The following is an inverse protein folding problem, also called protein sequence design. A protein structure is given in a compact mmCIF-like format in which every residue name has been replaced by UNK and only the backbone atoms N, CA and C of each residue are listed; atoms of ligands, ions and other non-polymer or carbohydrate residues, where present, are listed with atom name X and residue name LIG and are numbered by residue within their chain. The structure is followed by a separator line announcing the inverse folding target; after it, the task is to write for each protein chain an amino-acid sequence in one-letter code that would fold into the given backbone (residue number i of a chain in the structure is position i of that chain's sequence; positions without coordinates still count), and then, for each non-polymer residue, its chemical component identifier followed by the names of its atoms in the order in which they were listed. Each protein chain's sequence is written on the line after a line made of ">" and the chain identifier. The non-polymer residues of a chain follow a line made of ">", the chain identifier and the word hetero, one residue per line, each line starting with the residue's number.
data_IF_918043112081
#
_entry.id   IF_918043112081
#
_cell.length_a   1.000
_cell.length_b   1.000
_cell.length_c   1.000
_cell.angle_alpha   90.00
_cell.angle_beta   90.00
_cell.angle_gamma   90.00
#
_symmetry.space_group_name_H-M   'P 1'
#
loop_
_entity.id
_entity.type
_entity.pdbx_description
1 polymer ?
#
# COMPACT_ATOMS: atom_id res chain seq x y z
N UNK A 1 -23.71 -2.72 13.99
CA UNK A 1 -22.75 -2.14 15.35
C UNK A 1 -21.77 -3.29 15.29
N UNK A 2 -20.41 -3.14 14.41
CA UNK A 2 -19.46 -4.31 14.98
C UNK A 2 -18.74 -3.95 15.42
N UNK A 3 -17.61 -4.63 16.38
CA UNK A 3 -16.05 -4.39 16.79
C UNK A 3 -15.14 -4.99 16.08
N UNK A 4 -14.89 -3.86 15.26
CA UNK A 4 -13.47 -4.30 14.69
C UNK A 4 -12.32 -3.70 15.14
N UNK A 5 -10.92 -5.05 14.49
CA UNK A 5 -9.44 -4.49 15.17
C UNK A 5 -8.72 -3.76 13.89
N UNK A 6 -7.64 -3.03 14.37
CA UNK A 6 -7.10 -2.31 12.86
C UNK A 6 -5.66 -2.62 13.42
N UNK A 7 -5.08 -3.00 12.75
CA UNK A 7 -3.45 -2.45 12.73
C UNK A 7 -3.10 -1.05 11.54
N UNK A 8 -1.99 -0.30 11.89
CA UNK A 8 -2.15 0.41 11.16
C UNK A 8 -2.40 1.87 10.52
N UNK A 9 -3.10 1.99 11.96
CA UNK A 9 -4.46 2.88 11.61
C UNK A 9 -3.99 4.45 11.43
N UNK A 10 -3.04 4.79 11.64
CA UNK A 10 -2.36 6.00 11.54
C UNK A 10 -1.37 6.52 10.51
N UNK A 11 -1.47 5.08 9.48
CA UNK A 11 -0.89 4.98 7.98
C UNK A 11 -1.93 5.41 7.12
N UNK A 12 -1.58 5.60 5.93
CA UNK A 12 -1.97 6.10 5.07
C UNK A 12 -3.65 5.12 4.21
N UNK A 13 -3.55 4.08 4.21
CA UNK A 13 -4.90 3.09 4.11
C UNK A 13 -5.32 2.76 5.23
N UNK A 14 -4.44 3.12 5.98
CA UNK A 14 -5.21 2.20 8.19
C UNK A 14 -6.01 3.81 8.40
N UNK A 15 -5.60 5.10 7.97
CA UNK A 15 -6.29 6.21 8.37
C UNK A 15 -7.75 6.24 8.00
N UNK A 16 -7.87 6.21 6.72
CA UNK A 16 -8.71 6.11 5.73
C UNK A 16 -9.96 5.36 5.79
N UNK A 17 -9.03 3.74 6.40
CA UNK A 17 -10.42 2.66 6.69
C UNK A 17 -10.88 2.99 7.64
N UNK A 18 -9.82 3.66 9.07
CA UNK A 18 -10.79 3.69 10.46
C UNK A 18 -12.06 5.07 10.31
N UNK A 19 -11.05 5.94 9.55
CA UNK A 19 -12.51 6.79 9.17
C UNK A 19 -13.70 6.15 8.51
N UNK A 20 -13.78 5.47 7.44
CA UNK A 20 -14.60 4.97 6.92
C UNK A 20 -15.68 3.54 7.93
N UNK A 21 -14.87 2.80 9.11
CA UNK A 21 -15.34 2.37 10.04
C UNK A 21 -16.00 3.18 11.05
N UNK A 22 -15.80 4.07 10.95
CA UNK A 22 -16.46 5.12 12.11
C UNK A 22 -17.74 5.06 11.57
N UNK A 23 -17.64 6.34 10.40
CA UNK A 23 -18.82 7.08 9.73
C UNK A 23 -19.93 5.90 9.64
N UNK A 24 -19.22 4.20 9.42
CA UNK A 24 -20.22 3.21 9.36
C UNK A 24 -20.65 2.86 10.93
N UNK A 25 -20.59 3.86 11.39
CA UNK A 25 -20.76 3.47 13.08
C UNK A 25 -20.27 2.31 13.51
N UNK A 26 -18.79 1.51 13.33
CA UNK A 26 -18.42 0.47 13.90
C UNK A 26 -17.60 0.88 15.01
N UNK A 27 -17.57 0.33 16.21
CA UNK A 27 -16.20 0.26 17.29
C UNK A 27 -15.27 -0.18 17.06
N UNK A 28 -13.88 0.74 16.98
CA UNK A 28 -13.04 0.28 15.65
C UNK A 28 -11.66 0.28 17.58
N UNK A 29 -11.39 -0.70 17.20
CA UNK A 29 -9.84 -1.22 18.02
C UNK A 29 -8.61 -0.95 17.27
N UNK A 30 -7.53 0.03 17.62
CA UNK A 30 -6.57 0.55 17.00
C UNK A 30 -5.43 0.05 17.61
N UNK A 31 -4.33 -0.75 16.97
CA UNK A 31 -3.26 -1.04 17.81
C UNK A 31 -2.40 0.12 17.56
N UNK A 32 -1.79 0.41 18.16
CA UNK A 32 -0.60 1.69 18.40
C UNK A 32 1.10 1.28 19.47
N UNK A 33 1.52 1.57 18.70
CA UNK A 33 2.97 1.08 19.05
C UNK A 33 4.17 2.50 19.78
N UNK A 34 3.35 3.98 19.33
CA UNK A 34 4.18 4.59 20.26
C UNK A 34 2.79 5.54 20.93
N UNK A 35 3.32 6.41 21.78
CA UNK A 35 1.83 7.30 22.54
C UNK A 35 1.39 8.28 21.52
N UNK A 36 2.09 9.54 20.33
CA UNK A 36 2.01 10.09 19.42
C UNK A 36 0.86 8.90 18.72
N UNK A 37 0.83 7.93 18.02
CA UNK A 37 -0.08 7.17 17.49
C UNK A 37 -1.27 6.66 18.15
N UNK A 38 -0.99 6.25 19.52
CA UNK A 38 -2.45 6.15 20.47
C UNK A 38 -3.42 7.63 20.59
N UNK A 39 -2.67 8.78 20.62
CA UNK A 39 -3.33 9.92 20.98
C UNK A 39 -4.00 10.10 19.76
N UNK A 40 -3.47 10.02 18.38
CA UNK A 40 -4.36 10.50 16.97
C UNK A 40 -5.21 9.15 16.90
N UNK A 41 -5.32 8.30 17.41
CA UNK A 41 -6.19 7.25 17.19
C UNK A 41 -7.45 7.69 17.91
N UNK A 42 -7.25 7.77 19.72
CA UNK A 42 -8.22 8.26 20.69
C UNK A 42 -8.68 9.61 20.33
N UNK A 43 -7.93 10.22 19.85
CA UNK A 43 -8.81 11.79 19.37
C UNK A 43 -9.77 11.44 18.44
N UNK A 44 -9.86 10.44 17.62
CA UNK A 44 -11.12 10.49 16.93
C UNK A 44 -11.94 9.27 17.23
N UNK A 45 -12.28 9.26 18.52
CA UNK A 45 -12.54 7.70 19.06
C UNK A 45 -12.55 6.59 19.23
N UNK A 46 -11.24 6.31 18.46
CA UNK A 46 -10.52 5.24 18.40
C UNK A 46 -10.24 4.28 19.52
N UNK A 47 -10.72 3.60 20.01
CA UNK A 47 -10.13 2.06 21.27
C UNK A 47 -8.78 1.87 21.15
N UNK A 48 -7.90 2.50 21.73
CA UNK A 48 -6.31 2.00 21.34
C UNK A 48 -6.04 0.63 22.14
N UNK A 49 -5.10 0.10 21.73
CA UNK A 49 -4.46 -0.85 22.50
C UNK A 49 -2.94 -0.98 22.51
N UNK A 50 -2.06 -0.74 23.15
CA UNK A 50 -0.79 -0.62 22.71
C UNK A 50 0.07 -1.97 22.72
N UNK A 51 0.85 -1.98 21.65
CA UNK A 51 1.57 -3.09 21.13
C UNK A 51 2.29 -2.87 19.81
N UNK A 52 2.90 -3.93 19.61
CA UNK A 52 3.95 -4.11 18.34
C UNK A 52 2.79 -5.07 17.47
N UNK A 53 3.11 -4.53 16.14
CA UNK A 53 2.25 -5.51 14.77
C UNK A 53 2.65 -6.78 14.78
N UNK A 54 3.45 -6.88 15.11
CA UNK A 54 4.37 -8.43 15.30
C UNK A 54 4.36 -9.22 16.28
N UNK A 55 4.02 -8.49 17.09
CA UNK A 55 3.44 -9.62 18.54
C UNK A 55 2.33 -10.28 19.02
N UNK A 56 2.31 -11.63 18.92
CA UNK A 56 1.03 -11.95 18.55
C UNK A 56 0.38 -11.83 19.79
N UNK A 57 0.92 -11.85 20.77
CA UNK A 57 -0.02 -11.85 22.29
C UNK A 57 -0.70 -9.98 22.42
N UNK A 58 0.19 -9.29 21.67
CA UNK A 58 -0.51 -7.71 21.25
C UNK A 58 -1.66 -7.88 20.65
N UNK A 59 -1.24 -8.12 19.24
CA UNK A 59 -2.32 -8.44 18.36
C UNK A 59 -3.57 -8.97 18.95
N UNK A 60 -3.77 -10.34 19.67
CA UNK A 60 -4.75 -11.02 20.33
C UNK A 60 -5.55 -10.29 21.35
N UNK A 61 -5.07 -9.68 22.43
CA UNK A 61 -5.50 -8.76 22.99
C UNK A 61 -6.33 -7.52 22.46
N UNK A 62 -5.66 -6.82 21.50
CA UNK A 62 -6.38 -5.93 20.17
C UNK A 62 -7.64 -6.78 19.89
N UNK A 63 -7.31 -8.26 19.28
CA UNK A 63 -8.90 -8.70 18.73
C UNK A 63 -9.88 -9.22 19.46
N UNK A 64 -9.43 -8.87 20.84
CA UNK A 64 -10.82 -9.65 21.79
C UNK A 64 -11.83 -9.37 21.39
N UNK A 65 -13.02 -10.49 21.18
CA UNK A 65 -14.60 -9.65 21.03
C UNK A 65 -14.74 -8.91 19.75
N UNK A 66 -13.99 -8.63 18.86
CA UNK A 66 -13.38 -8.17 17.51
C UNK A 66 -14.32 -9.43 16.33
N UNK A 67 -15.43 -9.26 15.85
CA UNK A 67 -16.14 -9.73 15.11
C UNK A 67 -15.08 -9.82 13.69
N UNK A 68 -14.50 -8.75 13.27
CA UNK A 68 -13.61 -8.87 12.05
C UNK A 68 -12.36 -7.93 12.41
N UNK A 69 -11.27 -8.43 11.54
CA UNK A 69 -9.64 -7.78 11.52
C UNK A 69 -8.92 -7.16 10.07
N UNK A 70 -8.61 -6.09 10.18
CA UNK A 70 -8.11 -5.64 9.49
C UNK A 70 -6.33 -5.46 9.26
N UNK A 71 -5.36 -6.18 9.35
CA UNK A 71 -3.79 -5.95 9.48
C UNK A 71 -3.22 -5.56 8.12
N UNK A 72 -3.59 -3.63 8.53
CA UNK A 72 -3.14 -2.90 7.18
C UNK A 72 -1.51 -2.22 7.60
N UNK A 73 -0.82 -2.82 9.07
CA UNK A 73 0.55 -2.08 9.35
C UNK A 73 1.09 -3.13 8.16
N UNK A 74 2.54 -2.32 7.98
CA UNK A 74 3.46 -2.81 6.68
C UNK A 74 4.61 -1.81 7.08
N UNK A 75 5.86 -2.32 6.64
CA UNK A 75 7.14 -1.30 6.05
C UNK A 75 6.81 -0.98 4.65
N UNK A 76 6.69 0.18 4.32
CA UNK A 76 7.21 0.41 2.48
C UNK A 76 7.88 1.57 2.46
N UNK A 77 8.94 0.69 2.07
CA UNK A 77 10.40 1.55 1.88
C UNK A 77 11.33 0.97 1.24
N UNK A 78 11.80 1.77 0.02
CA UNK A 78 12.81 1.14 -0.94
C UNK A 78 14.28 1.98 -0.16
N UNK A 79 15.42 1.64 -1.24
CA UNK A 79 16.60 1.92 -0.97
C UNK A 79 17.03 1.42 0.52
N UNK A 80 16.35 0.67 1.49
CA UNK A 80 16.71 0.66 2.92
C UNK A 80 18.22 -0.44 2.92
N UNK A 81 18.97 -0.22 4.31
CA UNK A 81 20.20 -0.86 4.35
C UNK A 81 20.35 -1.83 5.44
N UNK A 82 18.99 -1.64 6.23
CA UNK A 82 18.56 -2.78 6.87
C UNK A 82 17.45 -3.54 6.89
N UNK A 83 17.38 -4.90 6.16
CA UNK A 83 16.20 -5.29 5.72
C UNK A 83 15.45 -5.83 7.02
N UNK A 84 15.75 -5.91 8.21
CA UNK A 84 15.17 -6.86 9.11
C UNK A 84 13.77 -6.22 9.89
N UNK A 85 13.82 -5.02 10.03
CA UNK A 85 12.69 -4.31 10.10
C UNK A 85 11.74 -4.45 9.38
N UNK A 86 11.64 -4.05 8.36
CA UNK A 86 10.67 -4.57 6.98
C UNK A 86 10.25 -6.07 6.92
N UNK A 87 11.60 -7.34 7.13
CA UNK A 87 11.18 -8.94 7.50
C UNK A 87 10.23 -8.97 8.54
N UNK A 88 10.18 -8.41 9.67
CA UNK A 88 10.20 -8.45 10.74
C UNK A 88 8.52 -8.03 10.95
N UNK A 89 8.03 -6.73 10.02
CA UNK A 89 6.79 -6.29 10.23
C UNK A 89 6.04 -7.07 9.19
N UNK A 90 6.55 -6.98 7.69
CA UNK A 90 5.75 -7.64 6.67
C UNK A 90 5.82 -9.17 6.60
N UNK A 91 6.72 -9.96 7.15
CA UNK A 91 6.72 -11.21 7.46
C UNK A 91 6.25 -11.73 8.83
N UNK A 92 7.01 -11.37 9.42
CA UNK A 92 6.30 -12.07 11.06
C UNK A 92 5.09 -11.19 11.05
N UNK A 93 4.58 -9.97 11.09
CA UNK A 93 3.34 -9.34 11.65
C UNK A 93 2.43 -9.66 10.64
N UNK A 94 2.79 -10.13 9.46
CA UNK A 94 1.56 -11.86 8.69
C UNK A 94 1.23 -12.56 9.47
N UNK A 95 2.23 -12.99 9.68
CA UNK A 95 2.11 -14.79 10.58
C UNK A 95 1.46 -14.40 11.84
N UNK A 96 1.46 -13.52 12.74
CA UNK A 96 1.27 -13.00 13.92
C UNK A 96 -0.13 -12.32 13.58
N UNK A 97 -0.67 -11.76 12.81
CA UNK A 97 -1.65 -11.34 13.02
C UNK A 97 -2.91 -12.46 12.29
N UNK A 98 -2.48 -13.92 11.72
CA UNK A 98 -3.48 -14.52 11.09
C UNK A 98 -3.49 -15.62 12.80
N UNK A 99 -2.46 -15.34 13.27
CA UNK A 99 -2.59 -16.81 14.57
C UNK A 99 -3.21 -15.66 15.75
N UNK A 100 -2.90 -14.52 15.92
CA UNK A 100 -3.87 -13.76 16.73
C UNK A 100 -5.40 -13.96 16.46
N UNK A 101 -5.55 -13.75 15.24
CA UNK A 101 -7.00 -13.70 14.62
C UNK A 101 -7.83 -15.08 15.42
N UNK A 102 -7.18 -15.83 15.06
CA UNK A 102 -7.72 -17.27 15.10
C UNK A 102 -8.04 -17.75 16.58
N UNK A 103 -6.91 -17.30 17.82
CA UNK A 103 -6.64 -17.44 19.33
C UNK A 103 -7.92 -16.33 19.52
N UNK A 104 -8.13 -15.22 19.06
CA UNK A 104 -9.22 -14.30 19.28
C UNK A 104 -10.64 -14.75 18.82
N UNK A 105 -10.45 -15.79 17.52
CA UNK A 105 -12.04 -16.39 17.60
C UNK A 105 -12.11 -15.68 16.60
N UNK A 106 -11.99 -14.31 15.83
CA UNK A 106 -12.35 -13.38 14.84
C UNK A 106 -12.77 -14.03 13.77
N UNK A 107 -13.59 -13.52 13.14
CA UNK A 107 -14.41 -14.54 12.20
C UNK A 107 -13.65 -14.41 10.90
N UNK A 108 -13.51 -13.16 10.53
CA UNK A 108 -12.63 -13.41 9.34
C UNK A 108 -11.61 -11.49 8.86
N UNK A 109 -10.18 -12.09 9.02
CA UNK A 109 -9.23 -11.24 8.55
C UNK A 109 -8.68 -10.72 7.75
N UNK A 110 -8.89 -9.88 7.31
CA UNK A 110 -8.54 -9.09 5.89
C UNK A 110 -7.28 -8.59 6.08
N UNK A 111 -6.01 -9.14 5.11
CA UNK A 111 -4.60 -8.47 5.43
C UNK A 111 -4.35 -7.75 3.83
N UNK A 112 -3.68 -6.37 4.39
CA UNK A 112 -3.29 -5.50 3.34
C UNK A 112 -1.78 -6.43 3.17
N UNK A 113 -2.40 -6.75 1.66
CA UNK A 113 -0.69 -7.31 1.03
C UNK A 113 -0.06 -6.25 -0.15
N UNK A 114 0.07 -6.31 -1.07
CA UNK A 114 0.63 -5.34 -2.41
C UNK A 114 0.42 -6.18 -3.64
N UNK A 115 0.03 -5.19 -4.64
CA UNK A 115 -0.04 -5.59 -6.26
C UNK A 115 1.81 -6.09 -6.75
N UNK A 116 2.34 -5.42 -5.70
CA UNK A 116 3.95 -6.15 -6.20
C UNK A 116 3.80 -7.32 -6.02
N UNK A 117 3.13 -7.94 -4.92
CA UNK A 117 3.29 -9.59 -5.07
C UNK A 117 3.24 -10.81 -6.27
N UNK A 118 2.71 -10.15 -6.83
CA UNK A 118 1.92 -10.50 -8.14
C UNK A 118 3.49 -11.43 -8.89
N UNK A 119 3.96 -10.56 -8.59
CA UNK A 119 5.79 -10.61 -9.57
C UNK A 119 5.43 -11.14 -11.71
N UNK A 120 4.71 -10.24 -11.89
CA UNK A 120 4.09 -10.00 -13.41
C UNK A 120 5.28 -10.41 -13.97
N UNK A 121 6.02 -11.19 -15.15
CA UNK A 121 7.23 -10.69 -16.03
C UNK A 121 6.76 -9.39 -16.90
N UNK A 122 8.21 -8.67 -17.15
CA UNK A 122 8.83 -7.82 -17.73
C UNK A 122 7.23 -7.15 -18.80
N UNK A 123 6.83 -6.28 -19.45
CA UNK A 123 5.49 -6.21 -20.12
C UNK A 123 4.56 -6.50 -20.32
N UNK A 124 3.78 -7.90 -19.26
CA UNK A 124 2.75 -8.48 -19.45
C UNK A 124 2.00 -7.39 -18.34
N UNK A 125 0.50 -7.90 -17.92
CA UNK A 125 -0.30 -7.50 -17.29
C UNK A 125 -0.57 -8.41 -15.94
N UNK A 126 -0.32 -8.27 -15.20
CA UNK A 126 -0.58 -9.01 -13.75
C UNK A 126 -1.94 -8.94 -13.49
N UNK A 127 -2.51 -10.21 -13.29
CA UNK A 127 -4.07 -10.64 -12.48
C UNK A 127 -3.48 -11.56 -11.22
N UNK A 128 -4.89 -11.82 -10.08
CA UNK A 128 -4.45 -12.86 -9.35
C UNK A 128 -3.78 -14.11 -9.81
N UNK A 129 -3.76 -14.45 -10.87
CA UNK A 129 -3.58 -16.26 -11.31
C UNK A 129 -2.00 -15.91 -12.18
N UNK A 130 -1.47 -14.63 -12.25
CA UNK A 130 -0.11 -14.42 -12.57
C UNK A 130 0.86 -15.60 -11.89
N UNK A 131 1.29 -16.06 -13.19
CA UNK A 131 2.49 -16.84 -12.31
C UNK A 131 4.22 -15.63 -11.83
N UNK A 132 4.33 -16.10 -10.63
CA UNK A 132 5.30 -15.57 -10.17
C UNK A 132 6.26 -15.42 -10.52
N UNK A 133 7.40 -14.19 -11.47
CA UNK A 133 8.86 -14.60 -12.21
C UNK A 133 9.61 -14.89 -11.59
N UNK A 134 9.55 -15.40 -10.37
CA UNK A 134 10.80 -16.43 -9.41
C UNK A 134 12.11 -15.87 -8.76
N UNK A 135 12.23 -14.23 -9.47
CA UNK A 135 12.94 -13.15 -8.81
C UNK A 135 12.10 -12.12 -8.05
N UNK A 136 12.71 -11.30 -7.50
CA UNK A 136 12.28 -9.59 -7.04
C UNK A 136 13.22 -8.43 -7.04
N UNK A 137 12.42 -7.56 -7.45
CA UNK A 137 12.75 -6.29 -7.82
C UNK A 137 13.02 -5.34 -6.72
N UNK A 138 12.64 -5.86 -5.30
CA UNK A 138 13.50 -5.00 -4.58
C UNK A 138 13.14 -5.90 -3.29
N UNK A 139 13.67 -5.37 -2.15
CA UNK A 139 13.19 -6.17 -0.68
C UNK A 139 11.81 -5.55 -0.08
N UNK A 140 11.36 -4.64 -0.56
CA UNK A 140 9.54 -4.53 -0.12
C UNK A 140 9.14 -5.67 -1.37
N UNK A 141 8.97 -5.63 -1.87
CA UNK A 141 8.48 -6.52 -3.03
C UNK A 141 8.48 -8.34 -2.39
N UNK A 142 10.12 -8.65 -2.33
CA UNK A 142 11.06 -9.53 -1.46
C UNK A 142 9.63 -10.28 -0.15
N UNK A 143 9.95 -9.28 0.70
CA UNK A 143 9.18 -9.07 2.30
C UNK A 143 7.42 -9.26 2.32
N UNK A 144 7.02 -8.33 0.91
CA UNK A 144 5.52 -8.88 0.45
C UNK A 144 5.03 -9.97 0.28
N UNK A 145 5.61 -10.96 -0.67
CA UNK A 145 5.50 -11.59 -1.17
C UNK A 145 5.81 -13.04 0.01
N UNK A 146 6.65 -12.92 0.55
CA UNK A 146 7.36 -13.95 1.65
C UNK A 146 6.08 -13.78 2.65
N UNK A 147 6.13 -12.06 3.23
CA UNK A 147 4.71 -12.48 4.09
C UNK A 147 3.23 -13.06 4.16
N UNK A 148 2.55 -12.37 2.65
CA UNK A 148 1.51 -12.76 1.80
C UNK A 148 2.07 -14.40 1.91
N UNK A 149 3.10 -15.28 1.32
CA UNK A 149 3.07 -17.02 1.04
C UNK A 149 2.83 -17.64 2.63
N UNK A 150 3.21 -16.98 3.51
CA UNK A 150 3.31 -17.14 5.20
C UNK A 150 2.18 -17.11 5.89
N UNK A 151 1.80 -15.93 5.45
CA UNK A 151 -0.03 -15.40 6.38
C UNK A 151 -0.88 -16.63 5.69
N UNK A 152 -1.22 -16.73 4.45
CA UNK A 152 -1.96 -18.06 3.76
C UNK A 152 -1.75 -19.37 4.28
N UNK A 153 -0.13 -19.81 4.15
CA UNK A 153 0.14 -20.96 4.91
C UNK A 153 -0.36 -21.09 6.58
N UNK A 154 0.01 -20.18 7.09
CA UNK A 154 -0.60 -20.36 8.47
C UNK A 154 -2.19 -20.01 8.55
N UNK A 155 -2.96 -19.63 7.64
CA UNK A 155 -4.25 -19.69 7.68
C UNK A 155 -4.96 -20.93 7.62
N UNK A 156 -4.13 -21.48 6.52
CA UNK A 156 -4.34 -23.25 6.41
C UNK A 156 -4.67 -23.82 7.88
N UNK A 157 -3.17 -23.96 8.22
CA UNK A 157 -2.58 -24.55 9.37
C UNK A 157 -3.67 -24.50 10.47
N UNK A 158 -4.10 -22.89 10.68
CA UNK A 158 -4.63 -22.32 11.79
C UNK A 158 -6.43 -22.46 12.08
N UNK A 159 -6.90 -22.99 10.43
CA UNK A 159 -8.10 -22.48 10.11
C UNK A 159 -8.80 -21.16 10.47
N UNK A 160 -7.94 -19.99 9.88
CA UNK A 160 -8.48 -18.76 10.12
C UNK A 160 -9.11 -18.62 8.54
N UNK A 161 -10.44 -17.79 8.86
CA UNK A 161 -10.66 -17.28 7.12
C UNK A 161 -10.13 -15.87 7.13
N UNK A 162 -8.99 -16.04 6.11
CA UNK A 162 -8.27 -14.86 5.57
C UNK A 162 -8.38 -14.63 4.10
N UNK A 163 -8.55 -13.22 4.05
CA UNK A 163 -8.59 -12.95 2.65
C UNK A 163 -7.58 -11.49 2.30
N UNK A 164 -6.75 -11.38 1.17
CA UNK A 164 -6.04 -10.72 0.70
C UNK A 164 -6.52 -9.75 -0.22
N UNK A 165 -5.99 -8.72 0.37
CA UNK A 165 -6.41 -7.03 -0.56
C UNK A 165 -4.81 -6.74 -1.02
N UNK A 166 -4.47 -6.80 -2.43
CA UNK A 166 -3.56 -6.19 -3.17
C UNK A 166 -3.26 -5.16 -4.05
N UNK A 167 -2.88 -3.90 -3.34
CA UNK A 167 -3.60 -2.53 -3.46
C UNK A 167 -2.41 -2.42 -4.58
N UNK A 168 -2.49 -1.97 -5.56
CA UNK A 168 -1.45 -0.66 -6.52
C UNK A 168 -0.99 0.00 -5.92
N UNK A 169 -0.34 1.56 -6.63
CA UNK A 169 0.14 2.43 -6.15
C UNK A 169 -0.94 3.23 -5.60
N UNK A 170 -1.48 3.90 -4.05
CA UNK A 170 -2.82 4.03 -3.33
C UNK A 170 -2.34 5.66 -3.81
N UNK A 171 -3.08 6.06 -4.32
CA UNK A 171 -3.39 7.84 -4.38
C UNK A 171 -4.67 8.46 -4.37
N UNK A 172 -4.64 10.15 -3.56
CA UNK A 172 -5.44 10.44 -2.96
C UNK A 172 -5.07 11.00 -1.86
N UNK A 173 -5.97 11.81 -1.29
CA UNK A 173 -5.33 12.93 -0.06
C UNK A 173 -5.18 11.94 0.97
N UNK A 174 -4.11 12.54 1.97
CA UNK A 174 -3.41 12.04 3.00
C UNK A 174 -2.40 11.30 1.92
N UNK A 175 -1.99 11.25 1.00
CA UNK A 175 -0.68 10.41 0.41
C UNK A 175 0.47 11.36 0.09
N UNK A 176 1.07 12.02 0.98
CA UNK A 176 2.17 12.57 1.48
C UNK A 176 3.61 12.38 0.91
N UNK A 177 3.75 10.85 1.29
CA UNK A 177 4.55 9.99 1.22
C UNK A 177 5.11 8.98 0.17
N UNK A 178 6.53 8.27 -0.49
CA UNK A 178 6.36 7.71 -0.99
C UNK A 178 6.21 7.49 -2.61
N UNK A 179 5.21 6.83 -3.27
CA UNK A 179 4.53 7.65 -5.01
C UNK A 179 4.18 8.93 -5.06
N UNK A 180 3.53 9.14 -3.33
CA UNK A 180 2.63 10.29 -3.60
C UNK A 180 3.44 11.59 -3.65
N UNK A 181 4.70 11.47 -3.44
CA UNK A 181 5.72 12.64 -3.08
C UNK A 181 5.94 12.72 -4.43
N UNK A 182 6.20 11.88 -5.42
CA UNK A 182 6.77 12.03 -6.90
C UNK A 182 5.38 12.78 -7.76
N UNK A 183 3.98 12.02 -7.30
CA UNK A 183 2.92 12.81 -7.79
C UNK A 183 2.99 14.42 -7.56
N UNK A 184 3.28 14.60 -6.37
CA UNK A 184 2.97 15.98 -5.53
C UNK A 184 4.24 16.90 -6.38
N UNK A 185 5.35 16.20 -6.48
CA UNK A 185 6.24 16.88 -7.01
C UNK A 185 6.02 17.22 -9.04
N UNK A 186 5.35 15.98 -9.67
CA UNK A 186 4.72 16.35 -10.76
C UNK A 186 3.49 17.73 -10.66
N UNK A 187 2.53 17.42 -10.12
CA UNK A 187 1.50 18.61 -9.80
C UNK A 187 2.40 20.03 -9.37
N UNK A 188 3.02 20.11 -8.54
CA UNK A 188 3.54 21.52 -8.01
C UNK A 188 4.87 21.70 -9.57
N UNK A 189 5.07 21.19 -10.87
CA UNK A 189 6.13 21.23 -11.46
C UNK A 189 7.69 21.53 -11.21
N UNK A 190 8.00 20.76 -10.21
CA UNK A 190 9.25 20.62 -9.49
C UNK A 190 9.64 19.45 -10.14
N UNK A 191 9.46 18.40 -10.38
CA UNK A 191 9.94 16.97 -10.91
C UNK A 191 10.37 17.57 -12.58
N UNK A 192 11.99 17.42 -12.76
CA UNK A 192 12.96 17.48 -14.00
C UNK A 192 12.50 16.78 -14.69
N UNK A 193 12.53 15.43 -14.25
CA UNK A 193 12.98 14.16 -15.05
C UNK A 193 12.62 13.37 -14.51
N UNK A 194 11.94 12.45 -15.08
CA UNK A 194 11.18 10.58 -15.23
C UNK A 194 11.76 9.42 -16.13
N UNK A 195 11.53 8.73 -15.92
CA UNK A 195 11.53 7.16 -16.68
C UNK A 195 10.73 6.55 -17.21
N UNK A 196 10.82 6.25 -18.68
CA UNK A 196 9.93 5.45 -19.05
C UNK A 196 8.94 4.38 -18.42
N UNK A 197 8.17 4.27 -18.30
CA UNK A 197 7.45 3.34 -17.47
C UNK A 197 5.63 3.74 -17.61
N UNK A 198 5.21 2.48 -17.55
CA UNK A 198 3.60 2.15 -16.49
C UNK A 198 3.30 2.26 -15.11
N UNK A 199 2.38 3.04 -14.93
CA UNK A 199 1.66 3.12 -13.46
C UNK A 199 0.74 2.68 -13.12
N UNK A 200 0.87 1.80 -11.93
CA UNK A 200 -1.22 1.02 -11.75
C UNK A 200 -1.55 1.76 -10.51
N UNK A 201 -2.74 2.53 -10.65
CA UNK A 201 -2.95 3.34 -9.83
C UNK A 201 -4.30 2.80 -9.14
N UNK A 202 -4.50 3.19 -7.81
CA UNK A 202 -5.95 3.10 -7.06
C UNK A 202 -5.93 3.86 -6.11
N UNK A 203 -7.71 4.67 -6.34
CA UNK A 203 -7.95 5.68 -5.17
C UNK A 203 -8.00 5.35 -4.43
N UNK A 204 -7.74 6.12 -3.04
CA UNK A 204 -7.90 5.68 -1.72
C UNK A 204 -9.01 5.69 -1.48
N UNK A 205 -10.61 5.98 -1.64
CA UNK A 205 -11.67 5.95 -1.09
C UNK A 205 -11.66 4.28 -1.62
N UNK A 206 -11.52 4.03 -3.40
CA UNK A 206 -11.79 2.53 -3.93
C UNK A 206 -10.56 1.56 -2.87
N UNK A 207 -9.48 1.71 -2.49
CA UNK A 207 -8.72 0.84 -1.49
C UNK A 207 -9.07 0.57 -0.42
N UNK A 208 -9.89 1.36 0.13
CA UNK A 208 -10.95 1.37 1.20
C UNK A 208 -12.17 0.65 1.74
N UNK A 209 -13.07 0.69 0.20
CA UNK A 209 -14.19 0.39 -0.20
C UNK A 209 -13.94 -1.10 -0.19
N UNK A 210 -12.87 -1.43 -1.50
CA UNK A 210 -12.09 -2.92 -1.67
C UNK A 210 -12.19 -4.00 0.00
N UNK A 211 -11.43 -3.56 0.78
CA UNK A 211 -11.51 -3.99 1.86
C UNK A 211 -11.89 -4.42 2.29
N UNK A 212 -13.23 -3.05 3.04
CA UNK A 212 -14.47 -3.58 3.14
C UNK A 212 -15.56 -4.65 2.46
N UNK A 213 -15.72 -4.56 1.23
CA UNK A 213 -16.20 -5.18 0.41
C UNK A 213 -14.97 -6.66 0.43
N UNK A 214 -14.08 -6.84 0.66
CA UNK A 214 -13.00 -8.21 0.43
C UNK A 214 -13.69 -8.84 2.10
N UNK A 215 -14.11 -8.10 3.43
CA UNK A 215 -13.72 -8.58 4.40
C UNK A 215 -15.77 -9.33 4.50
N UNK A 216 -16.53 -8.55 3.73
CA UNK A 216 -18.16 -8.99 3.52
C UNK A 216 -18.31 -9.78 2.37
N UNK A 217 -17.42 -10.01 1.24
CA UNK A 217 -17.82 -10.76 0.25
C UNK A 217 -16.46 -11.75 -0.66
N UNK A 218 -15.71 -11.12 0.09
CA UNK A 218 -14.26 -11.82 -0.40
C UNK A 218 -14.22 -13.41 0.01
N UNK A 219 -13.35 -14.25 -0.72
CA UNK A 219 -13.35 -15.94 -0.77
C UNK A 219 -12.64 -16.18 0.22
N UNK A 220 -12.65 -16.91 1.13
CA UNK A 220 -10.84 -17.04 2.25
C UNK A 220 -10.12 -17.89 1.65
N UNK A 221 -8.91 -17.43 1.75
CA UNK A 221 -7.53 -17.72 0.64
C UNK A 221 -7.50 -17.27 -0.48
N UNK A 222 -8.46 -16.52 -0.95
CA UNK A 222 -8.59 -15.84 -2.00
C UNK A 222 -7.72 -14.63 -1.66
N UNK A 223 -6.98 -13.89 -2.74
CA UNK A 223 -6.38 -12.30 -3.00
C UNK A 223 -6.81 -11.64 -3.82
N UNK A 224 -7.18 -10.39 -3.85
CA UNK A 224 -7.98 -9.18 -4.91
C UNK A 224 -7.08 -8.46 -4.85
N UNK A 225 -6.84 -7.75 -6.29
CA UNK A 225 -5.47 -6.95 -6.91
C UNK A 225 -6.77 -5.52 -6.77
N UNK A 226 -6.28 -4.39 -6.04
CA UNK A 226 -6.94 -3.46 -6.10
C UNK A 226 -6.57 -2.11 -6.99
N UNK A 227 -6.73 -2.07 -8.17
CA UNK A 227 -5.98 -1.32 -8.87
C UNK A 227 -7.18 -0.82 -10.63
N UNK A 228 -7.40 0.55 -10.03
CA UNK A 228 -8.15 1.08 -10.64
C UNK A 228 -7.92 1.56 -11.85
N UNK A 229 -6.55 1.64 -12.85
CA UNK A 229 -6.35 1.92 -13.84
C UNK A 229 -4.50 1.66 -13.83
N UNK A 230 -4.01 1.12 -14.83
CA UNK A 230 -2.86 1.24 -15.61
C UNK A 230 -2.47 2.42 -16.80
N UNK A 231 -1.57 3.53 -16.46
CA UNK A 231 -1.36 4.39 -17.70
C UNK A 231 -0.16 4.40 -17.83
N UNK A 232 0.32 4.24 -19.27
CA UNK A 232 1.33 4.71 -19.42
C UNK A 232 2.24 6.07 -18.96
N UNK A 233 3.23 6.01 -18.44
CA UNK A 233 3.74 7.69 -17.61
C UNK A 233 3.71 8.98 -18.27
N UNK A 234 3.50 8.90 -19.70
CA UNK A 234 2.96 9.79 -20.80
C UNK A 234 1.96 10.59 -20.54
N UNK A 235 0.91 9.62 -20.22
CA UNK A 235 -0.44 9.86 -20.21
C UNK A 235 -0.90 10.39 -18.65
N UNK A 236 -0.24 9.57 -17.89
CA UNK A 236 -0.16 9.73 -16.49
C UNK A 236 0.00 10.91 -15.87
N UNK A 237 1.61 12.01 -16.56
CA UNK A 237 1.65 12.87 -16.42
C UNK A 237 0.77 13.73 -17.15
N UNK A 238 0.66 14.07 -18.40
CA UNK A 238 -0.11 14.42 -19.38
C UNK A 238 -1.45 14.98 -18.11
N UNK A 239 -2.30 13.60 -18.07
CA UNK A 239 -3.54 13.84 -16.96
C UNK A 239 -3.42 14.66 -15.57
N UNK A 240 -1.88 14.68 -15.13
CA UNK A 240 -1.99 15.55 -14.06
C UNK A 240 -1.50 16.70 -14.38
N UNK A 241 -0.96 16.83 -14.97
CA UNK A 241 -0.41 18.29 -15.34
C UNK A 241 -1.99 18.93 -15.56
N UNK A 242 -2.77 18.30 -16.41
CA UNK A 242 -3.84 19.00 -17.07
C UNK A 242 -4.76 19.59 -15.59
N UNK A 243 -5.10 19.08 -15.24
CA UNK A 243 -6.04 18.37 -14.15
C UNK A 243 -5.44 19.59 -12.92
N UNK A 244 -3.89 19.89 -12.71
CA UNK A 244 -3.20 20.79 -11.56
C UNK A 244 -2.70 22.27 -12.14
N UNK A 245 -3.05 22.41 -13.95
CA UNK A 245 -3.03 23.48 -14.36
C UNK A 245 -1.51 23.86 -14.39
N UNK A 246 -0.71 22.72 -14.51
CA UNK A 246 1.01 22.95 -14.84
C UNK A 246 1.48 22.87 -16.16
N UNK A 247 1.94 23.82 -16.77
CA UNK A 247 2.53 23.70 -17.95
C UNK A 247 3.50 22.87 -18.30
N UNK A 248 4.48 22.52 -17.11
CA UNK A 248 5.86 21.95 -17.32
C UNK A 248 5.88 20.75 -16.97
N UNK A 249 5.76 19.92 -18.51
CA UNK A 249 6.15 18.25 -17.96
C UNK A 249 7.61 17.76 -18.02
N UNK A 250 7.88 16.92 -17.34
CA UNK A 250 8.97 15.99 -16.87
C UNK A 250 9.52 15.79 -18.22
N UNK A 251 11.16 15.52 -18.55
CA UNK A 251 11.89 14.84 -19.74
C UNK A 251 11.84 13.72 -19.22
N UNK A 252 11.27 12.46 -20.44
CA UNK A 252 11.80 11.33 -20.02
C UNK A 252 13.57 10.82 -19.98
N UNK A 253 13.80 10.54 -18.95
CA UNK A 253 15.50 9.99 -19.17
C UNK A 253 15.56 8.59 -19.81
N UNK A 254 16.58 8.16 -20.80
CA UNK A 254 16.95 6.79 -21.44
C UNK A 254 17.01 6.12 -20.15
N UNK A 255 16.40 4.72 -20.55
CA UNK A 255 16.50 3.75 -19.55
C UNK A 255 17.98 3.42 -19.05
N UNK A 256 18.73 3.75 -19.79
CA UNK A 256 20.17 3.00 -19.29
C UNK A 256 21.18 4.59 -18.51
N UNK A 257 20.55 5.97 -19.10
CA UNK A 257 21.20 6.59 -18.47
C UNK A 257 20.21 7.06 -16.98
N UNK A 258 18.85 6.52 -17.05
CA UNK A 258 18.38 6.71 -15.33
C UNK A 258 19.05 5.51 -14.26
N UNK A 259 19.62 4.17 -15.17
CA UNK A 259 20.48 3.56 -14.18
C UNK A 259 21.57 3.73 -13.95
N UNK A 260 22.23 4.15 -14.90
CA UNK A 260 23.83 4.95 -14.49
C UNK A 260 23.69 5.85 -13.64
N UNK A 261 23.32 7.39 -13.70
CA UNK A 261 22.63 8.07 -12.73
C UNK A 261 22.36 7.81 -11.43
N UNK A 262 21.80 6.49 -11.33
CA UNK A 262 21.12 6.28 -9.73
C UNK A 262 22.26 5.70 -9.44
N UNK A 263 23.00 4.45 -9.97
CA UNK A 263 24.02 3.93 -9.51
C UNK A 263 25.40 5.18 -9.19
N UNK A 264 25.25 5.91 -9.40
CA UNK A 264 26.72 7.12 -9.38
C UNK A 264 26.07 8.14 -8.31
N UNK A 265 24.62 8.27 -8.01
CA UNK A 265 24.42 8.61 -7.01
C UNK A 265 24.15 8.27 -5.71
N UNK A 266 23.47 6.73 -5.64
CA UNK A 266 23.65 5.95 -4.32
C UNK A 266 24.94 5.46 -3.88
N UNK A 267 26.00 5.42 -4.95
CA UNK A 267 27.40 5.72 -4.58
C UNK A 267 27.90 6.76 -3.78
N UNK A 268 27.87 7.69 -4.37
CA UNK A 268 28.11 9.12 -3.92
C UNK A 268 27.92 9.16 -2.46
N UNK A 269 26.15 9.10 -2.46
CA UNK A 269 25.72 9.26 -1.18
C UNK A 269 26.16 8.08 -0.04
N UNK A 270 26.05 7.08 -0.15
CA UNK A 270 27.24 6.06 0.53
C UNK A 270 28.46 6.05 0.74
N UNK A 271 29.25 6.81 -0.45
CA UNK A 271 30.53 7.41 0.88
C UNK A 271 30.90 8.48 1.56
N UNK A 272 29.87 9.30 1.10
CA UNK A 272 29.14 10.49 2.45
C UNK A 272 28.57 10.05 3.92
N UNK A 273 28.43 8.53 3.77
CA UNK A 273 27.47 8.16 4.77
C UNK A 273 26.77 8.76 5.11
N UNK A 274 25.72 9.35 3.95
CA UNK A 274 24.17 9.39 3.38
C UNK A 274 23.61 8.74 3.14
N UNK A 275 21.96 8.41 3.26
CA UNK A 275 20.95 7.75 2.90
C UNK A 275 20.54 8.59 1.36
N UNK A 276 20.75 7.20 0.22
CA UNK A 276 21.04 8.13 -1.53
C UNK A 276 19.08 8.42 -1.49
N UNK A 277 19.02 9.79 -2.37
CA UNK A 277 17.62 10.12 -2.59
C UNK A 277 16.81 9.43 -3.51
N UNK A 278 17.88 8.67 -4.61
CA UNK A 278 17.84 7.50 -5.67
C UNK A 278 18.59 6.37 -5.88
N UNK A 279 18.17 4.92 -5.53
CA UNK A 279 18.99 4.22 -5.49
C UNK A 279 18.54 2.89 -7.20
N UNK A 280 19.57 2.28 -7.11
CA UNK A 280 19.16 1.04 -8.12
C UNK A 280 17.95 0.14 -8.05
N UNK A 281 17.68 -0.24 -7.24
CA UNK A 281 16.47 -0.75 -6.40
C UNK A 281 15.35 0.24 -7.04
N UNK A 282 15.16 1.15 -6.49
CA UNK A 282 14.13 2.27 -7.07
C UNK A 282 13.84 2.54 -8.12
N UNK A 283 15.00 2.70 -9.32
CA UNK A 283 15.16 2.88 -10.63
C UNK A 283 14.56 1.18 -11.21
N UNK A 284 15.21 0.62 -10.58
CA UNK A 284 14.63 -1.20 -11.34
C UNK A 284 13.31 -1.10 -11.19
N UNK A 285 12.39 -0.65 -10.23
CA UNK A 285 11.70 -1.20 -9.55
C UNK A 285 10.54 -0.12 -10.63
N UNK A 286 10.56 1.13 -10.86
CA UNK A 286 10.09 2.16 -11.52
C UNK A 286 10.09 1.48 -13.31
N UNK A 287 11.08 0.76 -13.40
CA UNK A 287 11.62 0.72 -15.30
C UNK A 287 11.17 -0.49 -15.65
N UNK A 288 10.29 -1.26 -14.41
CA UNK A 288 9.92 -2.32 -14.80
C UNK A 288 8.75 -2.47 -15.39
N UNK A 289 7.71 -1.18 -15.16
CA UNK A 289 6.56 -0.59 -15.45
C UNK A 289 5.38 -1.64 -15.38
N UNK A 290 5.09 -1.70 -13.73
CA UNK A 290 4.07 -2.74 -13.09
C UNK A 290 2.80 -2.37 -13.89
N UNK A 291 2.23 -3.46 -14.39
CA UNK A 291 0.94 -3.42 -14.99
C UNK A 291 -0.08 -4.30 -14.60
N UNK A 292 -1.20 -3.91 -13.95
CA UNK A 292 -1.87 -4.54 -13.58
C UNK A 292 -3.62 -4.52 -14.02
N UNK A 293 -4.32 -5.87 -13.86
CA UNK A 293 -5.64 -5.56 -14.11
C UNK A 293 -6.71 -6.20 -12.47
N UNK A 294 -7.22 -5.15 -12.03
CA UNK A 294 -8.07 -5.11 -11.60
C UNK A 294 -9.73 -5.79 -11.15
N UNK A 295 -10.10 -5.93 -12.30
CA UNK A 295 -11.16 -6.66 -12.88
C UNK A 295 -11.81 -7.32 -11.60
N UNK A 296 -10.84 -8.42 -11.39
CA UNK A 296 -11.37 -9.93 -10.45
C UNK A 296 -12.49 -8.58 -9.27
N UNK A 297 -11.62 -8.01 -8.54
CA UNK A 297 -12.50 -7.13 -7.81
C UNK A 297 -13.62 -6.55 -8.00
N UNK A 298 -13.49 -5.88 -9.10
CA UNK A 298 -14.95 -5.34 -9.38
C UNK A 298 -16.05 -6.31 -10.05
N UNK A 299 -16.18 -7.65 -10.24
CA UNK A 299 -16.71 -8.69 -10.82
C UNK A 299 -17.28 -9.63 -9.59
N UNK A 300 -16.18 -9.94 -8.64
CA UNK A 300 -16.71 -10.78 -7.29
C UNK A 300 -16.34 -9.76 -6.16
N UNK A 301 -16.10 -8.72 -6.21
CA UNK A 301 -16.59 -7.90 -4.54
C UNK A 301 -17.12 -6.80 -4.93
N UNK A 302 -18.16 -6.36 -6.22
CA UNK A 302 -18.47 -5.52 -6.77
C UNK A 302 -17.98 -4.10 -6.68
N UNK A 303 -17.00 -4.21 -6.16
CA UNK A 303 -15.85 -2.84 -6.26
C UNK A 303 -16.33 -1.72 -7.38
N UNK A 304 -16.19 -0.49 -7.49
CA UNK A 304 -16.03 0.05 -8.47
C UNK A 304 -15.15 1.36 -8.49
N UNK A 305 -14.41 1.19 -9.65
CA UNK A 305 -12.95 2.17 -9.78
C UNK A 305 -13.40 3.66 -10.00
N UNK A 306 -12.87 4.52 -9.10
CA UNK A 306 -13.00 6.12 -9.25
C UNK A 306 -12.53 6.49 -10.77
N UNK A 307 -12.97 7.28 -11.34
CA UNK A 307 -11.81 8.23 -12.92
C UNK A 307 -10.64 8.56 -12.36
N UNK A 308 -9.74 8.33 -12.71
CA UNK A 308 -8.28 9.18 -12.90
C UNK A 308 -8.19 10.69 -12.52
N UNK A 309 -9.05 10.75 -13.45
CA UNK A 309 -9.24 12.49 -13.31
C UNK A 309 -9.51 12.73 -12.03
N UNK A 310 -10.91 12.15 -11.50
CA UNK A 310 -11.35 12.55 -10.37
C UNK A 310 -10.35 12.08 -8.86
N UNK A 311 -9.62 11.19 -8.97
CA UNK A 311 -8.33 10.78 -8.13
C UNK A 311 -7.61 11.91 -7.94
N UNK A 312 -6.90 12.52 -9.37
CA UNK A 312 -5.95 13.40 -9.56
C UNK A 312 -6.53 14.76 -8.81
N UNK A 313 -8.09 15.20 -9.13
CA UNK A 313 -8.27 16.50 -8.88
C UNK A 313 -8.44 16.85 -7.07
N UNK A 314 -8.95 15.33 -6.21
CA UNK A 314 -8.51 15.06 -5.13
C UNK A 314 -7.59 15.60 -4.87
N UNK A 315 -6.33 14.62 -5.19
CA UNK A 315 -5.39 14.79 -4.67
C UNK A 315 -4.74 16.13 -4.41
N UNK A 316 -4.70 17.15 -5.95
CA UNK A 316 -4.61 18.67 -6.06
C UNK A 316 -5.38 19.41 -5.08
N UNK A 317 -6.58 19.08 -5.00
CA UNK A 317 -7.27 19.76 -3.79
C UNK A 317 -6.62 19.76 -2.40
N UNK A 318 -6.65 18.77 -1.86
CA UNK A 318 -6.09 18.16 -0.88
C UNK A 318 -5.09 18.94 -0.39
N UNK A 319 -3.78 18.54 -1.69
CA UNK A 319 -2.21 19.02 -1.62
C UNK A 319 -2.46 20.58 -1.23
N UNK A 320 -3.39 21.53 -2.19
CA UNK A 320 -3.34 22.69 -2.29
C UNK A 320 -3.65 23.48 -0.55
N UNK A 321 -5.08 22.59 -0.11
CA UNK A 321 -4.98 22.71 1.01
C UNK A 321 -4.30 22.87 2.51
N UNK A 322 -3.28 21.97 2.58
CA UNK A 322 -2.14 21.13 3.65
C UNK A 322 -1.14 22.36 2.95
N UNK A 323 -1.03 22.82 1.37
CA UNK A 323 -0.48 23.87 1.42
C UNK A 323 1.22 23.28 0.51
N UNK A 324 0.78 21.61 0.28
CA UNK A 324 2.24 21.19 -0.07
C UNK A 324 2.43 21.70 -1.73
N UNK A 325 1.40 21.77 -2.47
CA UNK A 325 1.75 22.61 -3.94
C UNK A 325 1.33 23.84 -3.42
N UNK A 326 1.83 24.63 -4.89
CA UNK A 326 0.71 25.83 -5.27
C UNK A 326 -0.26 25.76 -6.09
#
# INVERSE_FOLDING_TARGET
>A
MSRVFVTGGTGVIGSALVTRLLERGDDVVGLARSDSAAETLEARGVRVVRGEGYDEDDLTRGMEGCAQAYNVAGVNALCVDDPRPMERMNVGGAVAAVRAAARAGVARLVHTSSAATIGEPPGTVGTELTPHRGWYLSTYERTKTEGERAALATSREVGQDLVLVNPSSVQGPGRAGGTGRILLAVLDGRLRFFVPTCVSLVDIDDCVAGHLLAAERGVAGERYLLTGMTLAIGDALALAAEVAGVQRKPRLLPRRVATVAAAVVERGFKIAGRRPPVCREMVRTLLHGHRYDGSRAERDLGLRYTDPRETIRKTVDWARAEGLIR
#
